data_IF_709317200332
#
_entry.id   IF_709317200332
#
_cell.length_a   1.000
_cell.length_b   1.000
_cell.length_c   1.000
_cell.angle_alpha   90.00
_cell.angle_beta   90.00
_cell.angle_gamma   90.00
#
_symmetry.space_group_name_H-M   'P 1'
#
loop_
_entity.id
_entity.type
_entity.pdbx_description
1 polymer ?
#
# COMPACT_ATOMS: atom_id res chain seq x y z
N UNK A 1 14.61 -6.60 -30.80
CA UNK A 1 14.73 -7.57 -29.82
C UNK A 1 14.41 -6.39 -29.05
N UNK A 2 13.05 -6.55 -28.56
CA UNK A 2 12.65 -5.60 -27.19
C UNK A 2 13.46 -5.79 -26.11
N UNK A 3 14.73 -4.56 -25.42
CA UNK A 3 15.07 -4.65 -24.16
C UNK A 3 13.86 -4.08 -23.18
N UNK A 4 12.92 -4.35 -23.17
CA UNK A 4 12.07 -4.26 -22.10
C UNK A 4 12.78 -4.51 -20.63
N UNK A 5 13.52 -2.94 -20.52
CA UNK A 5 13.83 -2.75 -19.30
C UNK A 5 12.80 -3.03 -17.87
N UNK A 6 12.68 -4.04 -17.43
CA UNK A 6 11.96 -4.41 -16.15
C UNK A 6 12.46 -3.64 -15.56
N UNK A 7 12.01 -3.24 -14.02
CA UNK A 7 13.07 -2.46 -13.04
C UNK A 7 12.28 -3.51 -12.24
N UNK A 8 13.22 -3.99 -11.56
CA UNK A 8 13.27 -4.87 -9.88
C UNK A 8 13.29 -3.97 -8.81
N UNK A 9 12.27 -3.52 -7.69
CA UNK A 9 13.13 -2.95 -6.46
C UNK A 9 12.74 -3.92 -5.68
N UNK A 10 13.67 -4.16 -4.29
CA UNK A 10 12.84 -4.80 -2.89
C UNK A 10 12.88 -3.28 -2.14
N UNK A 11 11.61 -3.54 -1.71
CA UNK A 11 11.18 -2.75 -0.49
C UNK A 11 11.49 -3.55 0.87
N UNK A 12 11.81 -2.39 1.51
CA UNK A 12 12.16 -2.88 3.11
C UNK A 12 10.76 -3.20 3.53
N UNK A 13 9.84 -1.97 3.49
CA UNK A 13 8.36 -2.85 3.80
C UNK A 13 6.92 -2.27 3.29
N UNK A 14 6.06 -2.91 3.02
CA UNK A 14 4.33 -3.10 1.88
C UNK A 14 3.38 -2.78 3.35
N UNK A 15 3.14 -1.72 4.00
CA UNK A 15 2.28 -1.83 4.61
C UNK A 15 0.98 -1.14 3.86
N UNK A 16 -0.15 -2.20 4.32
CA UNK A 16 -1.64 -2.07 4.54
C UNK A 16 -2.08 -1.35 5.34
N UNK A 17 -3.16 -0.95 4.69
CA UNK A 17 -4.26 -0.27 5.90
C UNK A 17 -5.55 -0.30 5.94
N UNK A 18 -6.25 -0.79 6.23
CA UNK A 18 -7.82 -0.64 6.29
C UNK A 18 -8.48 -0.18 7.07
N UNK A 19 -9.60 0.32 7.04
CA UNK A 19 -10.37 1.59 7.78
C UNK A 19 -11.70 1.22 8.26
N UNK A 20 -12.26 1.13 9.64
CA UNK A 20 -13.45 0.65 9.98
C UNK A 20 -14.21 1.32 10.89
N UNK A 21 -15.40 1.84 10.69
CA UNK A 21 -15.99 2.40 11.95
C UNK A 21 -16.52 0.83 12.90
N UNK A 22 -16.77 1.01 14.18
CA UNK A 22 -16.76 0.45 15.21
C UNK A 22 -18.07 -0.96 14.76
N UNK A 23 -19.08 -0.61 14.75
CA UNK A 23 -20.30 -1.47 13.94
C UNK A 23 -19.86 -2.51 13.28
N UNK A 24 -19.43 -1.60 12.14
CA UNK A 24 -19.20 -2.40 10.74
C UNK A 24 -17.60 -3.66 11.08
N UNK A 25 -16.74 -2.53 11.75
CA UNK A 25 -15.32 -3.70 11.96
C UNK A 25 -15.57 -5.04 13.31
N UNK A 26 -16.87 -5.09 13.41
CA UNK A 26 -17.81 -6.38 14.65
C UNK A 26 -18.78 -7.24 13.33
N UNK A 27 -18.85 -6.55 12.97
CA UNK A 27 -19.68 -7.40 11.67
C UNK A 27 -18.93 -8.16 10.57
N UNK A 28 -17.88 -7.25 10.53
CA UNK A 28 -16.84 -7.83 9.18
C UNK A 28 -15.90 -8.87 9.49
N UNK A 29 -15.14 -8.71 10.72
CA UNK A 29 -13.93 -9.48 11.16
C UNK A 29 -15.12 -10.22 11.96
N UNK A 30 -14.36 -11.95 12.21
CA UNK A 30 -14.35 -13.08 12.67
C UNK A 30 -14.18 -13.03 14.46
N UNK A 31 -13.21 -12.35 14.63
CA UNK A 31 -12.89 -11.71 15.80
C UNK A 31 -12.98 -10.41 16.26
N UNK A 32 -14.19 -10.03 15.62
CA UNK A 32 -14.45 -8.19 15.80
C UNK A 32 -14.10 -7.84 17.02
N UNK A 33 -15.07 -8.09 17.99
CA UNK A 33 -15.28 -8.16 19.04
C UNK A 33 -14.48 -7.90 20.04
N UNK A 34 -13.48 -9.40 20.26
CA UNK A 34 -12.53 -9.28 20.98
C UNK A 34 -11.52 -8.41 20.80
N UNK A 35 -11.16 -8.54 19.70
CA UNK A 35 -9.91 -7.06 19.21
C UNK A 35 -10.57 -6.13 19.55
N UNK A 36 -11.29 -5.72 19.17
CA UNK A 36 -11.96 -4.22 19.48
C UNK A 36 -11.85 -4.18 21.51
N UNK A 37 -12.42 -4.99 22.08
CA UNK A 37 -12.14 -5.09 23.42
C UNK A 37 -10.52 -5.12 24.11
N UNK A 38 -9.65 -5.54 23.34
CA UNK A 38 -8.77 -5.40 23.81
C UNK A 38 -7.82 -3.98 23.10
N UNK A 39 -8.17 -3.59 22.50
CA UNK A 39 -7.82 -2.71 21.23
C UNK A 39 -8.26 -1.05 22.66
N UNK A 40 -9.81 -1.56 23.51
CA UNK A 40 -9.81 -0.30 24.47
C UNK A 40 -9.02 0.13 25.60
N UNK A 41 -8.21 -0.97 25.78
CA UNK A 41 -7.66 -1.12 27.15
C UNK A 41 -6.10 -1.05 26.96
N UNK A 42 -5.52 -0.57 25.35
CA UNK A 42 -3.94 -1.13 25.32
C UNK A 42 -4.18 0.44 24.32
N UNK A 43 -4.49 0.67 23.51
CA UNK A 43 -4.75 1.54 21.91
C UNK A 43 -4.18 1.14 20.68
N UNK A 44 -3.26 -0.41 20.82
CA UNK A 44 -2.98 -0.86 19.89
C UNK A 44 -2.95 -2.45 20.62
N UNK A 45 -3.61 -2.76 19.56
CA UNK A 45 -3.50 -4.77 19.53
C UNK A 45 -2.87 -5.14 18.31
N UNK A 46 -2.25 -6.31 18.76
CA UNK A 46 -1.20 -6.55 17.71
C UNK A 46 -1.87 -8.12 17.86
N UNK A 47 -2.73 -8.90 16.63
CA UNK A 47 -3.26 -10.22 16.78
C UNK A 47 -3.50 -10.80 15.21
N UNK A 48 -2.95 -12.35 15.38
CA UNK A 48 -3.23 -12.88 13.98
C UNK A 48 -2.82 -12.22 12.88
N UNK A 49 -1.31 -11.63 12.55
CA UNK A 49 -0.63 -11.07 11.91
C UNK A 49 -1.01 -9.24 11.28
N UNK A 50 -2.06 -9.19 11.84
CA UNK A 50 -2.24 -7.90 11.90
C UNK A 50 -2.08 -6.66 12.68
N UNK A 51 -1.81 -5.40 12.78
CA UNK A 51 -1.85 -4.16 14.43
C UNK A 51 -2.92 -3.66 14.16
N UNK A 52 -3.57 -3.45 15.35
CA UNK A 52 -5.20 -2.36 15.34
C UNK A 52 -4.77 -1.58 15.90
N UNK A 53 -5.28 -0.15 15.83
CA UNK A 53 -4.95 1.24 16.29
C UNK A 53 -6.16 1.88 16.24
N UNK A 54 -6.63 3.15 17.13
CA UNK A 54 -7.38 3.75 16.39
C UNK A 54 -7.02 5.02 15.63
N UNK A 55 -7.43 5.25 14.78
CA UNK A 55 -6.74 6.78 13.94
C UNK A 55 -6.90 8.23 14.97
N UNK A 56 -6.96 8.88 14.71
CA UNK A 56 -7.30 10.58 15.19
C UNK A 56 -8.41 10.84 15.12
N UNK A 57 -9.11 10.07 14.48
CA UNK A 57 -10.40 10.33 13.75
C UNK A 57 -11.55 8.94 14.97
N UNK A 58 -11.10 8.31 15.48
CA UNK A 58 -11.69 7.05 16.91
C UNK A 58 -12.35 5.90 15.91
N UNK A 59 -12.15 5.97 14.26
CA UNK A 59 -12.12 5.03 13.74
C UNK A 59 -11.18 3.71 13.83
N UNK A 60 -11.57 2.52 13.55
CA UNK A 60 -10.37 1.27 13.58
C UNK A 60 -9.10 1.30 12.59
N UNK A 61 -8.27 1.35 12.67
CA UNK A 61 -7.13 1.17 11.85
C UNK A 61 -6.51 -0.60 12.06
N UNK A 62 -6.53 -1.33 10.81
CA UNK A 62 -5.61 -2.56 10.51
C UNK A 62 -4.81 -2.24 10.14
N UNK A 63 -3.57 -2.41 10.33
CA UNK A 63 -2.55 -2.28 9.74
C UNK A 63 -1.73 -3.57 9.10
N UNK A 64 -1.94 -4.49 8.55
CA UNK A 64 -0.92 -5.02 7.82
C UNK A 64 0.70 -5.15 7.55
N UNK A 65 1.70 -5.47 7.25
CA UNK A 65 3.21 -5.28 6.88
C UNK A 65 3.56 -6.52 6.20
N UNK A 66 3.95 -6.26 5.54
CA UNK A 66 4.70 -7.46 4.82
C UNK A 66 6.47 -6.65 4.47
N UNK A 67 7.57 -7.73 4.59
CA UNK A 67 9.16 -6.74 4.75
C UNK A 67 9.57 -7.79 3.39
N UNK A 68 10.52 -6.88 3.16
CA UNK A 68 11.63 -7.65 1.73
C UNK A 68 10.28 -8.00 0.63
N UNK A 69 9.53 -6.78 0.19
CA UNK A 69 8.88 -6.89 -0.92
C UNK A 69 9.26 -6.80 -2.32
N UNK A 70 8.95 -7.43 -3.48
CA UNK A 70 9.77 -7.44 -4.59
C UNK A 70 8.40 -6.58 -5.16
N UNK A 71 8.97 -5.27 -5.91
CA UNK A 71 8.18 -4.90 -6.76
C UNK A 71 8.84 -4.66 -8.44
N UNK A 72 8.06 -5.21 -9.24
CA UNK A 72 8.65 -5.12 -10.54
C UNK A 72 7.52 -4.09 -11.32
N UNK A 73 8.17 -3.18 -12.04
CA UNK A 73 7.54 -2.09 -12.79
C UNK A 73 7.85 -2.42 -14.18
N UNK A 74 7.25 -2.54 -14.69
CA UNK A 74 7.02 -2.69 -16.83
C UNK A 74 7.12 -1.53 -16.98
N UNK A 75 7.83 -1.22 -18.61
CA UNK A 75 7.29 -0.27 -19.47
C UNK A 75 5.90 -0.59 -20.13
N UNK A 76 4.72 0.67 -19.67
CA UNK A 76 3.85 1.00 -20.96
C UNK A 76 2.75 0.00 -19.68
N UNK A 77 3.34 0.04 -18.62
CA UNK A 77 2.27 -1.37 -17.71
C UNK A 77 1.09 0.20 -16.90
N UNK A 78 0.11 -0.03 -16.75
CA UNK A 78 -0.33 0.57 -15.73
C UNK A 78 -0.53 -0.04 -14.45
N UNK A 79 -0.11 -1.37 -13.91
CA UNK A 79 -0.33 -2.36 -13.04
C UNK A 79 1.02 -2.44 -12.84
N UNK A 80 1.69 -2.60 -11.47
CA UNK A 80 2.62 -3.18 -10.60
C UNK A 80 2.75 -4.86 -10.46
N UNK A 81 3.95 -5.32 -10.65
CA UNK A 81 3.84 -7.02 -10.00
C UNK A 81 4.36 -6.56 -8.44
N UNK A 82 3.56 -7.31 -7.46
CA UNK A 82 4.23 -6.76 -6.48
C UNK A 82 3.98 -8.78 -5.74
N UNK A 83 5.44 -9.49 -4.89
CA UNK A 83 5.26 -10.61 -4.47
C UNK A 83 4.81 -11.41 -5.41
N UNK A 84 4.52 -11.76 -7.00
CA UNK A 84 4.65 -12.02 -7.91
C UNK A 84 3.15 -12.12 -8.39
N UNK A 85 2.29 -11.22 -7.96
CA UNK A 85 0.78 -10.88 -7.69
C UNK A 85 0.70 -9.35 -8.74
N UNK A 86 -0.14 -9.04 -10.16
CA UNK A 86 -0.41 -8.73 -10.48
C UNK A 86 -1.67 -7.56 -9.43
N UNK A 87 -0.78 -6.08 -9.30
CA UNK A 87 -2.13 -5.19 -8.55
C UNK A 87 -1.88 -4.07 -9.12
N UNK A 88 -2.89 -3.07 -8.64
CA UNK A 88 -3.05 -1.83 -9.48
C UNK A 88 -3.25 -0.96 -8.46
N UNK A 89 -1.75 -0.05 -8.88
CA UNK A 89 -1.69 0.93 -7.70
C UNK A 89 -2.88 2.25 -8.31
N UNK A 90 -3.32 2.96 -7.14
CA UNK A 90 -4.36 4.09 -7.77
C UNK A 90 -3.30 5.06 -7.36
N UNK A 91 -2.12 5.40 -8.47
CA UNK A 91 -1.25 6.45 -8.75
C UNK A 91 -1.94 7.63 -9.05
N UNK A 92 -3.18 7.55 -9.19
CA UNK A 92 -3.93 9.33 -10.16
C UNK A 92 -4.82 9.26 -8.88
N UNK A 93 -5.24 8.98 -7.81
CA UNK A 93 -5.75 9.05 -7.30
C UNK A 93 -5.19 9.74 -5.38
N UNK A 94 -3.82 8.93 -5.20
CA UNK A 94 -2.67 9.19 -4.59
C UNK A 94 -1.34 8.59 -4.76
N UNK A 95 -0.55 9.68 -4.44
CA UNK A 95 0.40 9.04 -4.46
C UNK A 95 1.37 10.81 -4.32
N UNK A 96 1.63 10.69 -2.58
CA UNK A 96 2.64 11.23 -1.80
C UNK A 96 4.00 11.01 -1.85
N UNK A 97 4.84 11.23 -1.87
CA UNK A 97 6.45 11.38 -1.85
C UNK A 97 6.85 11.94 -0.90
N UNK A 98 7.41 11.17 0.69
CA UNK A 98 8.41 11.57 1.16
C UNK A 98 9.29 11.35 1.48
N UNK A 99 10.52 12.02 1.63
CA UNK A 99 11.87 11.50 2.05
C UNK A 99 11.97 11.24 3.26
N UNK A 100 12.80 10.41 3.97
CA UNK A 100 13.01 10.07 5.43
C UNK A 100 14.42 10.47 5.53
N UNK A 101 14.70 9.77 6.51
CA UNK A 101 15.98 9.29 7.16
C UNK A 101 17.01 8.14 6.24
N UNK A 102 16.38 7.38 6.21
CA UNK A 102 16.89 6.22 5.55
C UNK A 102 16.23 5.72 4.06
N UNK A 103 14.94 6.49 3.93
CA UNK A 103 13.94 6.09 3.03
C UNK A 103 12.94 7.01 2.10
N UNK A 104 12.82 6.54 1.16
CA UNK A 104 11.19 7.09 0.59
C UNK A 104 10.23 6.45 0.85
N UNK A 105 9.25 6.96 1.62
CA UNK A 105 8.01 6.40 1.47
C UNK A 105 7.09 6.95 0.03
N UNK A 106 6.46 6.42 -0.29
CA UNK A 106 5.37 6.81 -1.63
C UNK A 106 4.24 6.11 -0.70
N UNK A 107 3.02 6.68 0.02
CA UNK A 107 1.86 6.74 0.08
C UNK A 107 0.55 6.83 -1.10
N UNK A 108 0.01 5.55 -1.45
CA UNK A 108 -0.81 5.27 -2.80
C UNK A 108 -2.39 4.41 -2.18
N UNK A 109 -2.54 4.23 -2.52
CA UNK A 109 -3.68 3.08 -2.37
C UNK A 109 -3.68 1.61 -3.60
N UNK A 110 -4.11 0.47 -2.79
CA UNK A 110 -3.71 -0.93 -3.79
C UNK A 110 -5.11 -1.31 -4.14
N UNK A 111 -5.88 -1.33 -5.62
CA UNK A 111 -6.83 -2.19 -5.62
C UNK A 111 -6.77 -3.74 -5.69
N UNK A 112 -7.53 -4.07 -4.41
CA UNK A 112 -7.89 -5.18 -4.58
C UNK A 112 -9.32 -5.63 -5.18
N UNK A 113 -9.66 -6.76 -5.18
CA UNK A 113 -10.94 -7.00 -5.64
C UNK A 113 -12.26 -7.26 -4.60
N UNK A 114 -12.11 -6.50 -2.78
CA UNK A 114 -13.57 -6.38 -2.31
C UNK A 114 -12.61 -4.75 -1.54
N UNK A 115 -11.84 -3.97 -1.64
CA UNK A 115 -11.42 -3.21 -1.27
C UNK A 115 -10.73 -2.33 -1.94
N UNK A 116 -10.22 -0.85 -1.21
CA UNK A 116 -9.07 -0.82 -2.15
C UNK A 116 -8.04 0.25 -0.76
N UNK A 117 -7.48 -0.53 -0.58
CA UNK A 117 -6.68 0.03 1.23
C UNK A 117 -5.86 0.60 0.79
N UNK A 118 -5.14 1.56 2.15
CA UNK A 118 -4.31 2.32 1.67
C UNK A 118 -3.00 2.02 1.77
N UNK A 119 -2.05 2.12 1.41
CA UNK A 119 -0.61 1.58 1.24
C UNK A 119 0.63 2.35 1.49
N UNK A 120 1.71 2.03 1.99
CA UNK A 120 2.67 2.39 2.14
C UNK A 120 3.55 1.83 1.64
N UNK A 121 4.31 2.54 0.62
CA UNK A 121 5.63 1.78 -0.78
C UNK A 121 7.10 2.21 0.56
N UNK A 122 7.74 1.68 1.04
CA UNK A 122 9.39 1.99 1.80
C UNK A 122 9.94 1.68 1.00
N UNK A 123 10.83 2.35 -0.11
CA UNK A 123 12.01 1.68 -0.80
C UNK A 123 13.22 2.57 -0.46
N UNK A 124 14.71 1.81 0.29
CA UNK A 124 15.75 2.56 0.42
C UNK A 124 16.21 3.73 -0.59
N UNK A 125 17.06 4.40 0.20
CA UNK A 125 17.53 5.35 -0.30
C UNK A 125 18.42 5.51 -1.99
N UNK A 126 19.39 4.32 -1.60
CA UNK A 126 20.18 3.95 -2.46
C UNK A 126 19.47 3.73 -4.50
N UNK A 127 18.14 3.14 -4.44
CA UNK A 127 16.94 3.05 -5.29
C UNK A 127 15.83 3.93 -5.80
N UNK A 128 15.82 4.60 -4.23
CA UNK A 128 14.62 5.70 -4.56
C UNK A 128 14.33 6.57 -5.51
N UNK A 129 15.25 7.47 -6.05
CA UNK A 129 15.13 8.22 -6.99
C UNK A 129 14.69 7.44 -8.15
N UNK A 130 15.14 6.91 -8.24
CA UNK A 130 14.71 5.37 -9.69
C UNK A 130 13.81 4.96 -9.58
N UNK A 131 13.07 4.44 -8.24
CA UNK A 131 11.90 3.95 -8.62
C UNK A 131 10.66 4.33 -8.22
N UNK A 132 11.01 6.12 -7.61
CA UNK A 132 9.62 6.80 -7.99
C UNK A 132 9.80 7.56 -9.49
N UNK A 133 10.83 7.53 -10.23
CA UNK A 133 10.53 8.10 -11.60
C UNK A 133 9.81 6.57 -12.08
N UNK A 134 9.58 5.24 -11.93
CA UNK A 134 9.47 4.37 -12.58
C UNK A 134 8.01 4.48 -12.39
N UNK A 135 7.53 4.73 -10.78
CA UNK A 135 6.10 4.97 -10.00
C UNK A 135 5.43 6.19 -11.17
N UNK A 136 6.12 7.55 -11.13
CA UNK A 136 5.64 8.57 -12.06
C UNK A 136 5.27 8.27 -13.56
N UNK A 137 6.15 7.22 -14.15
CA UNK A 137 5.82 6.26 -15.20
C UNK A 137 4.47 5.59 -15.76
N UNK A 138 4.49 5.16 -14.41
CA UNK A 138 2.97 3.85 -14.61
C UNK A 138 1.77 5.29 -14.53
N UNK A 139 2.10 6.32 -12.99
CA UNK A 139 0.92 7.02 -13.01
C UNK A 139 0.78 7.70 -14.86
N UNK A 140 1.42 8.12 -15.23
CA UNK A 140 1.43 8.78 -16.58
C UNK A 140 1.08 8.09 -17.27
N UNK A 141 0.63 7.08 -17.62
CA UNK A 141 0.27 5.99 -18.56
C UNK A 141 -1.02 5.53 -17.67
N UNK A 142 -1.14 5.55 -16.53
CA UNK A 142 -2.90 5.50 -16.15
C UNK A 142 -3.69 6.88 -16.60
N UNK A 143 -3.03 8.48 -15.86
CA UNK A 143 -3.67 9.79 -16.71
C UNK A 143 -4.07 9.78 -18.55
N UNK A 144 -2.94 8.59 -18.91
CA UNK A 144 -3.68 8.46 -20.55
C UNK A 144 -4.48 8.11 -21.22
N UNK A 145 -5.10 6.72 -20.12
CA UNK A 145 -5.79 5.67 -20.33
C UNK A 145 -7.01 6.66 -19.96
N UNK A 146 -7.43 7.52 -18.94
CA UNK A 146 -8.32 8.02 -18.45
C UNK A 146 -8.81 9.11 -19.71
N UNK A 147 -7.67 10.20 -20.11
CA UNK A 147 -8.28 11.02 -20.93
C UNK A 147 -8.92 10.47 -22.39
N UNK A 148 -8.49 8.81 -22.65
CA UNK A 148 -8.84 8.41 -23.68
C UNK A 148 -10.40 8.03 -24.19
N UNK A 149 -10.83 8.10 -22.83
CA UNK A 149 -12.14 7.33 -22.54
C UNK A 149 -13.44 8.75 -22.47
#
# INVERSE_FOLDING_TARGET
>A
MDNKIFRLYTLDYLGKYYFYEADEFISLKEDGKYILDNLKESNRFDYKGASYTYTKFGNISEGITESNVNIIIEPENINVKINDEIVHLDLIYKMNIKRLEDHVRVTTRISEKTDSPSCLLYAKLVDSDDFVKALESVRAMQIKLKEKK
#
